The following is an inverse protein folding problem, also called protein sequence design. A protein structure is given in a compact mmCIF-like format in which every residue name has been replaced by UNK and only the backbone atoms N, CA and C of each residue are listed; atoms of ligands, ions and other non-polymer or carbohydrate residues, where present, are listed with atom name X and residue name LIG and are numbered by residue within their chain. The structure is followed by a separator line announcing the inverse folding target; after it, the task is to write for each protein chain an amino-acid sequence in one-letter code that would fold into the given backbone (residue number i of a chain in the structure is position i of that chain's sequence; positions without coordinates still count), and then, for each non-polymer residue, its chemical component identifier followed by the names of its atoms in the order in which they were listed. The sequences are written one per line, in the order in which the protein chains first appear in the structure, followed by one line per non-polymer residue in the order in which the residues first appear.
data_IF_122756970997
#
_entry.id   IF_122756970997
#
_cell.length_a   1.000
_cell.length_b   1.000
_cell.length_c   1.000
_cell.angle_alpha   90.00
_cell.angle_beta   90.00
_cell.angle_gamma   90.00
#
_symmetry.space_group_name_H-M   'P 1'
#
loop_
_entity.id
_entity.type
_entity.pdbx_description
1 polymer ?
#
# COMPACT_ATOMS: atom_id res chain seq x y z
N UNK A 1 16.48 -17.19 -28.90
CA UNK A 1 15.85 -17.78 -27.33
C UNK A 1 15.68 -16.36 -26.39
N UNK A 2 14.96 -15.77 -26.50
CA UNK A 2 14.23 -14.55 -25.94
C UNK A 2 13.98 -14.80 -24.16
N UNK A 3 15.06 -14.40 -23.53
CA UNK A 3 15.06 -14.67 -22.27
C UNK A 3 14.13 -13.87 -22.19
N UNK A 4 12.88 -14.20 -21.41
CA UNK A 4 11.50 -13.56 -20.69
C UNK A 4 12.32 -13.46 -19.05
N UNK A 5 12.69 -11.94 -19.16
CA UNK A 5 12.97 -11.19 -17.55
C UNK A 5 12.07 -11.59 -17.11
N UNK A 6 11.70 -12.00 -16.10
CA UNK A 6 10.75 -12.23 -15.31
C UNK A 6 10.78 -11.31 -14.74
N UNK A 7 9.53 -10.16 -14.83
CA UNK A 7 9.02 -9.16 -14.60
C UNK A 7 8.77 -9.19 -12.96
N UNK A 8 9.40 -8.88 -12.20
CA UNK A 8 8.81 -8.90 -10.43
C UNK A 8 7.57 -8.52 -10.52
N UNK A 9 6.74 -8.95 -10.85
CA UNK A 9 5.19 -8.30 -10.61
C UNK A 9 5.04 -8.39 -8.40
N UNK A 10 5.15 -6.95 -8.31
CA UNK A 10 5.09 -6.76 -7.32
C UNK A 10 3.76 -7.86 -6.44
N UNK A 11 4.08 -8.52 -5.06
CA UNK A 11 3.03 -9.11 -4.73
C UNK A 11 2.04 -8.48 -5.18
N UNK A 12 0.63 -8.38 -4.97
CA UNK A 12 -0.24 -7.44 -5.09
C UNK A 12 -1.12 -8.03 -3.25
N UNK A 13 -0.93 -7.41 -2.73
CA UNK A 13 -1.38 -7.07 -1.64
C UNK A 13 -2.58 -6.91 -1.28
N UNK A 14 -3.51 -8.07 -1.04
CA UNK A 14 -4.97 -7.95 -0.79
C UNK A 14 -5.65 -6.76 -0.17
N UNK A 15 -6.98 -6.24 -0.42
CA UNK A 15 -7.52 -4.77 0.30
C UNK A 15 -8.57 -5.55 1.72
N UNK A 16 -7.93 -6.70 2.08
CA UNK A 16 -8.60 -7.09 2.77
C UNK A 16 -8.16 -6.84 4.46
N UNK A 17 -8.77 -6.83 5.81
CA UNK A 17 -7.96 -6.67 7.02
C UNK A 17 -6.88 -7.30 7.52
N UNK A 18 -7.15 -8.60 7.20
CA UNK A 18 -6.77 -9.55 7.25
C UNK A 18 -5.07 -9.64 6.82
N UNK A 19 -4.98 -9.20 5.74
CA UNK A 19 -4.02 -9.42 4.76
C UNK A 19 -3.01 -8.01 4.89
N UNK A 20 -3.87 -6.86 5.15
CA UNK A 20 -3.45 -5.48 5.85
C UNK A 20 -2.24 -5.70 7.21
N UNK A 21 -3.34 -6.55 7.77
CA UNK A 21 -2.69 -6.37 9.66
C UNK A 21 -1.63 -7.68 9.27
N UNK A 22 -1.11 -8.15 8.41
CA UNK A 22 0.14 -9.10 8.12
C UNK A 22 1.29 -8.60 7.71
N UNK A 23 0.89 -7.82 7.02
CA UNK A 23 1.77 -6.79 6.28
C UNK A 23 2.46 -5.39 7.21
N UNK A 24 1.81 -5.28 7.82
CA UNK A 24 2.43 -4.26 8.89
C UNK A 24 2.86 -5.00 9.52
N UNK A 25 4.26 -3.88 10.23
CA UNK A 25 5.47 -4.08 11.03
C UNK A 25 4.39 -3.74 12.47
N UNK A 26 5.53 -3.92 13.56
CA UNK A 26 4.66 -3.94 14.96
C UNK A 26 3.95 -2.60 15.34
N UNK A 27 5.09 -1.33 15.31
CA UNK A 27 3.76 0.03 15.54
C UNK A 27 2.86 0.24 14.61
N UNK A 28 2.86 0.05 13.58
CA UNK A 28 1.41 -0.04 12.66
C UNK A 28 0.38 -1.01 12.75
N UNK A 29 1.09 -1.92 13.17
CA UNK A 29 -0.61 -3.24 13.50
C UNK A 29 -1.01 -2.89 14.47
N UNK A 30 -0.25 -2.22 15.03
CA UNK A 30 -1.20 -2.06 17.06
C UNK A 30 -1.65 -1.24 16.75
N UNK A 31 -1.48 0.62 15.85
CA UNK A 31 -2.25 1.44 15.68
C UNK A 31 -3.50 0.81 14.54
N UNK A 32 -3.21 -0.12 13.35
CA UNK A 32 -4.34 -0.70 12.74
C UNK A 32 -5.20 -1.23 13.72
N UNK A 33 -4.84 -2.34 14.85
CA UNK A 33 -5.83 -3.06 15.58
C UNK A 33 -6.37 -2.19 16.16
N UNK A 34 -5.99 -1.35 16.84
CA UNK A 34 -6.80 -0.34 17.73
C UNK A 34 -7.93 0.11 17.30
N UNK A 35 -7.68 1.06 16.11
CA UNK A 35 -8.64 1.58 15.23
C UNK A 35 -9.60 0.59 14.73
N UNK A 36 -9.58 -1.02 13.85
CA UNK A 36 -9.95 -1.54 13.16
C UNK A 36 -11.19 -2.14 14.73
N UNK A 37 -10.72 -2.42 15.77
CA UNK A 37 -11.51 -2.93 16.88
C UNK A 37 -12.34 -2.30 17.59
N UNK A 38 -11.80 -0.40 17.20
CA UNK A 38 -13.08 0.36 17.75
C UNK A 38 -14.64 1.10 16.57
N UNK A 39 -13.58 0.47 15.52
CA UNK A 39 -14.95 0.71 14.27
C UNK A 39 -15.54 -0.42 14.54
N UNK A 40 -15.19 -1.65 14.69
CA UNK A 40 -15.85 -3.31 14.69
C UNK A 40 -17.25 -2.75 16.12
N UNK A 41 -16.79 -2.68 17.13
CA UNK A 41 -17.67 -1.99 18.11
C UNK A 41 -18.87 -0.98 17.63
N UNK A 42 -18.63 -0.11 16.71
CA UNK A 42 -20.29 0.45 16.06
C UNK A 42 -20.71 -0.42 15.04
N UNK A 43 -19.96 -1.46 14.23
CA UNK A 43 -20.30 -2.42 13.44
C UNK A 43 -21.48 -3.30 13.81
N UNK A 44 -20.88 -3.88 15.05
CA UNK A 44 -21.85 -4.72 16.10
C UNK A 44 -22.83 -4.17 16.89
N UNK A 45 -23.88 -3.18 16.66
CA UNK A 45 -24.42 -2.03 16.70
C UNK A 45 -25.60 -1.84 15.64
N UNK A 46 -24.85 -0.96 14.24
CA UNK A 46 -25.54 -0.32 12.93
C UNK A 46 -25.19 -1.46 12.32
N UNK A 47 -24.75 -2.30 12.28
CA UNK A 47 -24.17 -3.34 11.14
C UNK A 47 -23.77 -2.31 9.87
N UNK A 48 -23.26 -1.41 9.85
CA UNK A 48 -22.89 -0.39 8.82
C UNK A 48 -21.48 -0.88 8.74
N UNK A 49 -20.84 -1.79 7.64
CA UNK A 49 -19.57 -2.46 7.62
C UNK A 49 -18.89 -1.59 6.56
N UNK A 50 -19.09 -0.65 6.05
CA UNK A 50 -18.72 0.58 5.13
C UNK A 50 -17.51 1.41 5.75
N UNK A 51 -17.81 1.95 7.39
CA UNK A 51 -16.93 2.01 8.40
C UNK A 51 -15.51 1.11 8.25
N UNK A 52 -15.91 0.12 8.32
CA UNK A 52 -14.80 -1.09 8.63
C UNK A 52 -14.01 -1.07 7.01
N UNK A 53 -14.64 -0.61 5.85
CA UNK A 53 -13.77 -0.89 4.41
C UNK A 53 -13.01 -0.14 4.35
N UNK A 54 -13.59 1.44 5.05
CA UNK A 54 -13.07 2.64 5.29
C UNK A 54 -11.07 2.65 5.66
N UNK A 55 -11.63 1.93 7.32
CA UNK A 55 -10.25 1.57 7.79
C UNK A 55 -9.21 1.09 6.99
N UNK A 56 -9.80 -0.60 6.23
CA UNK A 56 -8.74 -1.12 5.58
C UNK A 56 -8.30 -0.42 4.16
N UNK A 57 -9.02 0.25 3.56
CA UNK A 57 -8.62 1.93 2.34
C UNK A 57 -7.67 2.22 3.11
N UNK A 58 -7.54 3.47 3.99
CA UNK A 58 -6.70 3.97 4.43
C UNK A 58 -5.37 3.10 5.16
N UNK A 59 -5.65 2.10 5.31
CA UNK A 59 -4.11 1.58 6.21
C UNK A 59 -3.68 0.51 4.86
N UNK A 60 -4.11 0.05 3.93
CA UNK A 60 -3.31 -0.53 2.65
C UNK A 60 -2.32 0.23 2.17
N UNK A 61 -2.15 1.53 1.48
CA UNK A 61 -0.49 2.26 1.35
C UNK A 61 0.38 1.84 2.34
N UNK A 62 0.23 1.96 3.80
CA UNK A 62 1.12 1.76 4.34
C UNK A 62 1.31 0.38 4.55
N UNK A 63 0.81 -0.95 4.89
CA UNK A 63 0.85 -2.19 4.48
C UNK A 63 1.55 -2.78 3.49
N UNK A 64 1.67 -1.82 2.21
CA UNK A 64 2.06 -2.47 0.93
C UNK A 64 3.74 -1.91 1.00
N UNK A 65 3.96 -0.12 1.66
CA UNK A 65 4.92 0.24 2.48
C UNK A 65 6.19 -0.79 3.46
N UNK A 66 5.12 -1.38 4.07
CA UNK A 66 5.75 -1.98 5.22
C UNK A 66 6.16 -3.88 4.48
N UNK A 67 5.24 -4.10 4.01
CA UNK A 67 5.50 -5.58 3.11
C UNK A 67 6.62 -5.53 1.81
N UNK A 68 6.86 -4.02 1.73
CA UNK A 68 7.87 -4.19 0.39
C UNK A 68 9.60 -3.39 0.55
N UNK A 69 10.24 -3.25 1.26
CA UNK A 69 11.11 -2.14 1.47
C UNK A 69 11.83 -2.05 0.50
N UNK A 70 11.11 -2.35 -0.65
CA UNK A 70 11.98 -1.50 -2.36
C UNK A 70 11.75 -0.43 -2.29
N UNK A 71 13.10 0.84 -2.87
CA UNK A 71 12.58 1.85 -2.98
C UNK A 71 11.45 2.01 -4.07
N UNK A 72 11.09 0.82 -4.82
CA UNK A 72 10.00 2.01 -5.58
C UNK A 72 8.84 1.56 -5.29
N UNK A 73 8.44 0.81 -3.58
CA UNK A 73 7.36 0.25 -3.15
C UNK A 73 7.03 1.21 -2.07
N UNK A 74 8.51 1.83 -1.72
CA UNK A 74 8.26 3.28 -0.98
C UNK A 74 7.39 4.63 -1.97
N UNK A 75 8.06 4.91 -3.11
CA UNK A 75 7.97 5.31 -3.98
C UNK A 75 6.49 5.71 -4.41
N UNK A 76 5.74 4.43 -4.47
CA UNK A 76 4.44 3.60 -4.67
C UNK A 76 3.59 4.27 -3.26
N UNK A 77 3.86 4.19 -2.22
CA UNK A 77 2.99 4.08 -1.23
C UNK A 77 3.33 5.89 -0.63
N UNK A 78 4.15 6.45 -0.90
CA UNK A 78 4.33 7.86 -0.63
C UNK A 78 3.67 9.09 -1.28
N UNK A 79 3.32 8.51 -3.05
CA UNK A 79 2.57 8.98 -4.05
C UNK A 79 1.05 8.97 -3.76
N UNK A 80 0.92 7.34 -2.97
CA UNK A 80 -0.84 6.97 -2.68
C UNK A 80 -0.76 7.76 -1.43
N UNK A 81 0.01 7.95 -0.42
CA UNK A 81 -0.63 8.98 0.83
C UNK A 81 -0.84 10.30 0.49
N UNK A 82 0.28 10.60 -0.78
CA UNK A 82 -0.53 12.13 -1.20
C UNK A 82 -1.34 11.87 -1.95
N UNK A 83 -2.59 11.36 -2.12
CA UNK A 83 -3.66 10.97 -3.03
C UNK A 83 -3.11 10.59 -4.34
N UNK A 84 -2.55 10.33 -5.07
CA UNK A 84 -1.99 10.30 -6.63
C UNK A 84 -1.95 8.74 -6.59
N UNK A 85 -3.10 8.00 -7.08
CA UNK A 85 -3.82 6.84 -8.05
C UNK A 85 -3.32 6.58 -9.02
N UNK A 86 -2.48 8.03 -9.89
CA UNK A 86 -1.95 7.11 -11.18
C UNK A 86 -1.17 5.97 -11.02
N UNK A 87 -0.42 5.89 -10.12
CA UNK A 87 0.60 4.89 -9.95
C UNK A 87 -0.54 3.54 -9.45
N UNK A 88 -1.50 3.45 -9.67
CA UNK A 88 -2.11 2.36 -9.70
C UNK A 88 -2.30 1.05 -10.92
N UNK A 89 -2.29 2.20 -12.36
CA UNK A 89 -2.32 1.77 -13.10
C UNK A 89 -0.88 1.42 -14.03
N UNK A 90 0.07 1.87 -13.55
CA UNK A 90 1.51 1.98 -13.90
C UNK A 90 1.66 0.50 -13.43
N UNK A 91 3.26 -0.35 -14.42
CA UNK A 91 4.00 -1.17 -14.45
C UNK A 91 4.86 -0.92 -13.22
N UNK A 92 5.58 -1.78 -12.88
CA UNK A 92 6.85 -1.40 -11.74
C UNK A 92 8.17 -1.15 -12.69
N UNK A 93 7.99 -1.07 -13.85
CA UNK A 93 9.05 -1.07 -14.99
C UNK A 93 8.92 0.84 -15.03
N UNK A 94 8.26 1.07 -15.16
CA UNK A 94 7.33 2.80 -15.61
C UNK A 94 7.63 3.53 -14.25
N UNK A 95 7.57 2.84 -13.25
CA UNK A 95 7.27 3.74 -11.82
C UNK A 95 8.95 4.07 -11.57
N UNK A 96 9.70 2.40 -11.43
CA UNK A 96 11.40 2.48 -11.70
C UNK A 96 11.29 3.94 -12.41
N UNK A 97 11.48 3.47 -13.86
CA UNK A 97 12.47 4.70 -14.62
C UNK A 97 11.53 6.04 -14.36
N UNK A 98 10.20 6.32 -13.75
CA UNK A 98 9.95 7.79 -13.33
C UNK A 98 10.64 8.21 -12.28
N UNK A 99 11.12 6.97 -10.90
CA UNK A 99 11.91 7.57 -9.55
C UNK A 99 12.74 7.87 -10.01
N UNK A 100 13.63 7.08 -11.35
CA UNK A 100 14.97 7.32 -11.86
C UNK A 100 15.25 8.76 -12.38
N UNK A 101 13.98 9.19 -12.95
CA UNK A 101 13.99 10.66 -14.31
C UNK A 101 13.75 11.52 -12.85
N UNK A 102 12.92 11.34 -11.48
CA UNK A 102 12.80 12.65 -10.82
C UNK A 102 13.99 12.36 -9.67
N UNK A 103 14.83 11.05 -9.77
CA UNK A 103 16.01 11.87 -8.86
C UNK A 103 17.19 12.16 -10.13
N UNK A 104 17.11 12.47 -10.96
CA UNK A 104 18.36 12.84 -11.47
C UNK A 104 17.68 14.61 -11.72
N UNK A 105 16.58 15.10 -11.49
CA UNK A 105 15.81 16.65 -11.04
C UNK A 105 16.50 16.92 -9.99
N UNK A 106 17.19 16.40 -9.30
CA UNK A 106 17.59 17.29 -8.01
C UNK A 106 18.89 17.76 -7.69
N UNK A 107 19.37 17.46 -8.91
CA UNK A 107 20.84 17.47 -8.32
C UNK A 107 20.97 18.66 -10.04
N UNK A 108 20.54 19.91 -9.95
CA UNK A 108 20.81 20.89 -11.07
C UNK A 108 20.63 22.30 -10.16
#
# INVERSE_FOLDING_TARGET
MTDLVPTASVPRLDKSGPAVWRALDGEHRAAFEAEFRAVLVGVAETFDVDRLIQVVRRWWPRAVLDAHPDPIAEYIGQRLIDGDQSVLTKTAAELRAEMVSQGECATR
#
